data_IF_238217646057
#
_entry.id   IF_238217646057
#
_cell.length_a   1.000
_cell.length_b   1.000
_cell.length_c   1.000
_cell.angle_alpha   90.00
_cell.angle_beta   90.00
_cell.angle_gamma   90.00
#
_symmetry.space_group_name_H-M   'P 1'
#
loop_
_entity.id
_entity.type
_entity.pdbx_description
1 polymer ?
#
# COMPACT_ATOMS: atom_id res chain seq x y z
N UNK A 1 0.92 38.58 33.69
CA UNK A 1 2.17 37.49 34.16
C UNK A 1 2.96 37.51 32.55
N UNK A 2 4.10 37.97 32.76
CA UNK A 2 4.30 37.21 31.16
C UNK A 2 5.63 36.12 31.43
N UNK A 3 4.41 35.01 30.89
CA UNK A 3 6.18 33.61 30.35
C UNK A 3 6.78 33.59 29.73
N UNK A 4 7.55 33.95 29.80
CA UNK A 4 9.73 33.72 29.39
C UNK A 4 9.55 32.36 28.90
N UNK A 5 10.12 32.31 27.63
CA UNK A 5 10.22 30.35 27.19
C UNK A 5 11.88 30.62 26.55
N UNK A 6 12.39 29.52 27.17
CA UNK A 6 13.77 29.35 26.45
C UNK A 6 13.62 28.49 25.35
N UNK A 7 14.32 28.74 24.39
CA UNK A 7 14.08 28.33 23.74
C UNK A 7 15.92 27.98 23.04
N UNK A 8 15.82 26.57 22.54
CA UNK A 8 16.79 25.35 22.02
C UNK A 8 16.82 25.03 20.89
N UNK A 9 18.06 25.52 20.19
CA UNK A 9 18.30 24.89 19.05
C UNK A 9 18.83 23.16 19.22
N UNK A 10 18.04 21.93 18.46
CA UNK A 10 18.54 20.57 18.05
C UNK A 10 18.97 20.99 16.94
N UNK A 11 20.28 19.54 16.87
CA UNK A 11 20.63 19.26 16.13
C UNK A 11 20.71 17.65 16.01
N UNK A 12 19.96 16.93 15.21
CA UNK A 12 19.81 15.19 15.00
C UNK A 12 20.89 14.79 13.71
N UNK A 13 21.34 13.60 13.68
CA UNK A 13 21.70 12.98 12.26
C UNK A 13 21.58 11.51 12.71
N UNK A 14 20.21 11.23 11.88
CA UNK A 14 19.88 9.65 12.15
C UNK A 14 21.06 8.85 11.47
N UNK A 15 21.33 8.02 12.70
CA UNK A 15 22.26 6.47 11.95
C UNK A 15 21.62 5.97 11.19
N UNK A 16 19.94 5.98 11.25
CA UNK A 16 18.97 5.02 10.83
C UNK A 16 18.26 5.21 10.25
N UNK A 17 17.41 4.89 9.13
CA UNK A 17 16.05 5.41 8.48
C UNK A 17 15.12 5.90 9.90
N UNK A 18 14.45 6.63 9.37
CA UNK A 18 13.40 7.96 10.09
C UNK A 18 12.27 7.33 9.29
N UNK A 19 11.09 7.41 10.28
CA UNK A 19 9.84 7.48 9.43
C UNK A 19 8.59 8.70 10.23
N UNK A 20 8.78 9.27 8.96
CA UNK A 20 7.69 10.05 9.61
C UNK A 20 6.71 9.92 9.20
N UNK A 21 5.55 9.67 9.94
CA UNK A 21 3.95 9.25 8.97
C UNK A 21 3.25 10.47 8.91
N UNK A 22 2.42 10.58 7.44
CA UNK A 22 1.66 11.52 7.00
C UNK A 22 -0.05 10.72 7.93
N UNK A 23 0.20 10.06 8.94
CA UNK A 23 -1.41 9.36 9.19
C UNK A 23 -2.13 8.90 8.32
N UNK A 24 -1.77 8.46 6.81
CA UNK A 24 -2.19 7.67 5.61
C UNK A 24 -1.42 6.31 5.40
N UNK A 25 -1.99 5.75 5.12
CA UNK A 25 -1.11 4.27 4.30
C UNK A 25 -1.54 3.86 2.85
N UNK A 26 -0.38 3.39 2.14
CA UNK A 26 -0.57 2.37 1.02
C UNK A 26 -1.64 1.46 1.29
N UNK A 27 -3.21 1.17 0.58
CA UNK A 27 -3.77 -0.28 1.00
C UNK A 27 -3.31 -0.74 -0.40
N UNK A 28 -3.72 -2.06 -0.29
CA UNK A 28 -3.19 -3.12 -1.10
C UNK A 28 -4.15 -3.29 -2.85
N UNK A 29 -4.76 -2.31 -2.29
CA UNK A 29 -6.35 -2.13 -3.91
C UNK A 29 -5.51 -0.96 -4.77
N UNK A 30 -4.58 0.00 -3.78
CA UNK A 30 -4.23 1.63 -4.89
C UNK A 30 -2.63 1.29 -4.70
N UNK A 31 -1.75 -0.01 -4.79
CA UNK A 31 -0.28 -0.05 -4.88
C UNK A 31 -0.13 -1.56 -5.40
N UNK A 32 0.58 -1.72 -6.79
CA UNK A 32 1.13 -3.20 -6.83
C UNK A 32 2.48 -3.27 -6.21
N UNK A 33 3.32 -4.73 -6.01
CA UNK A 33 5.23 -4.03 -5.92
C UNK A 33 5.54 -5.16 -7.18
N UNK A 34 6.16 -4.67 -8.06
CA UNK A 34 6.98 -5.35 -8.93
C UNK A 34 8.37 -5.20 -9.57
N UNK A 35 8.95 -5.79 -9.61
CA UNK A 35 10.94 -5.40 -9.77
C UNK A 35 11.47 -4.74 -9.03
N UNK A 36 11.13 -4.98 -7.91
CA UNK A 36 11.94 -3.76 -6.77
C UNK A 36 11.44 -2.76 -6.68
N UNK A 37 10.31 -2.54 -7.04
CA UNK A 37 9.77 -1.25 -7.04
C UNK A 37 7.81 -1.02 -6.59
N UNK A 38 7.30 -0.16 -5.92
CA UNK A 38 6.53 -0.07 -5.19
C UNK A 38 5.32 1.01 -6.46
N UNK A 39 4.24 0.78 -6.98
CA UNK A 39 3.30 0.90 -8.31
C UNK A 39 2.58 1.92 -7.17
N UNK A 40 2.00 2.80 -6.85
CA UNK A 40 0.95 2.97 -6.53
C UNK A 40 -0.22 3.75 -7.85
N UNK A 41 -1.38 3.45 -7.69
CA UNK A 41 -1.93 3.49 -8.43
C UNK A 41 -3.07 4.53 -8.24
N UNK A 42 -3.35 5.59 -9.18
CA UNK A 42 -4.18 6.31 -9.12
C UNK A 42 -5.76 5.91 -9.27
N UNK A 43 -6.90 5.65 -8.69
CA UNK A 43 -7.78 5.37 -8.99
C UNK A 43 -8.45 6.16 -9.64
N UNK A 44 -8.50 6.81 -10.43
CA UNK A 44 -9.07 7.52 -11.64
C UNK A 44 -8.66 7.14 -12.73
N UNK A 45 -7.12 6.82 -12.69
CA UNK A 45 -6.23 6.03 -13.95
C UNK A 45 -6.98 4.48 -14.03
N UNK A 46 -6.72 3.85 -12.58
CA UNK A 46 -7.27 2.47 -12.58
C UNK A 46 -8.26 2.03 -13.26
N UNK A 47 -9.79 2.95 -13.06
CA UNK A 47 -10.85 2.79 -13.77
C UNK A 47 -11.06 2.82 -15.00
N UNK A 48 -10.04 3.51 -15.61
CA UNK A 48 -10.03 3.84 -17.07
C UNK A 48 -9.36 2.34 -18.08
N UNK A 49 -8.20 1.82 -17.00
CA UNK A 49 -7.23 0.74 -17.19
C UNK A 49 -8.25 -0.43 -17.18
N UNK A 50 -9.15 -0.95 -16.40
CA UNK A 50 -10.67 -1.78 -16.04
C UNK A 50 -10.94 -1.99 -17.69
N UNK A 51 -10.87 -2.78 -18.23
CA UNK A 51 -12.21 -3.36 -19.35
C UNK A 51 -13.29 -3.69 -18.54
N UNK A 52 -14.78 -3.48 -19.50
CA UNK A 52 -15.58 -4.18 -18.47
C UNK A 52 -15.80 -4.75 -18.16
N UNK A 53 -15.45 -5.95 -18.70
CA UNK A 53 -15.13 -7.58 -18.13
C UNK A 53 -14.81 -7.75 -16.45
N UNK A 54 -13.56 -6.30 -16.41
CA UNK A 54 -12.45 -6.25 -15.08
C UNK A 54 -13.34 -5.55 -14.44
N UNK A 55 -14.37 -4.95 -14.54
CA UNK A 55 -15.36 -4.02 -13.56
C UNK A 55 -16.54 -4.61 -13.44
N UNK A 56 -16.76 -5.88 -14.42
CA UNK A 56 -17.63 -6.91 -13.70
C UNK A 56 -17.85 -7.31 -13.08
N UNK A 57 -15.87 -7.87 -13.29
CA UNK A 57 -15.67 -9.39 -12.07
C UNK A 57 -15.26 -8.53 -10.51
N UNK A 58 -14.73 -7.06 -10.43
CA UNK A 58 -14.59 -6.33 -9.62
C UNK A 58 -15.67 -6.32 -8.74
N UNK A 59 -17.10 -5.95 -9.53
CA UNK A 59 -18.35 -5.91 -8.56
C UNK A 59 -18.73 -6.84 -8.29
N UNK A 60 -18.60 -7.93 -8.55
CA UNK A 60 -18.72 -9.45 -8.32
C UNK A 60 -17.87 -9.76 -7.01
N UNK A 61 -16.76 -9.13 -7.19
CA UNK A 61 -15.72 -9.61 -5.79
C UNK A 61 -16.76 -8.43 -4.91
N UNK A 62 -16.61 -7.56 -4.59
CA UNK A 62 -17.09 -6.42 -4.16
C UNK A 62 -18.94 -6.73 -3.11
N UNK A 63 -19.25 -7.37 -4.08
CA UNK A 63 -20.70 -7.22 -3.82
C UNK A 63 -20.86 -8.54 -2.97
N UNK A 64 -19.96 -9.15 -2.47
CA UNK A 64 -20.18 -10.18 -1.95
C UNK A 64 -20.06 -9.97 -0.18
N UNK A 65 -20.54 -10.73 1.33
CA UNK A 65 -20.17 -10.41 2.01
C UNK A 65 -19.11 -9.84 2.63
N UNK A 66 -18.86 -8.75 3.25
CA UNK A 66 -17.47 -8.12 3.57
C UNK A 66 -16.82 -9.18 4.80
N UNK A 67 -15.42 -9.78 4.04
CA UNK A 67 -15.05 -10.89 4.85
C UNK A 67 -13.36 -11.06 4.20
N UNK A 68 -12.61 -11.98 5.03
CA UNK A 68 -10.73 -11.78 5.02
C UNK A 68 -10.72 -12.68 3.20
N UNK A 69 -11.66 -13.42 3.23
CA UNK A 69 -12.00 -13.77 1.90
C UNK A 69 -11.75 -12.63 0.61
N UNK A 70 -12.90 -11.76 0.79
CA UNK A 70 -13.23 -10.95 -0.24
C UNK A 70 -11.73 -10.27 -0.66
N UNK A 71 -11.47 -9.53 0.72
CA UNK A 71 -10.19 -9.02 0.99
C UNK A 71 -8.71 -9.27 -0.42
N UNK A 72 -8.73 -10.67 0.35
CA UNK A 72 -7.87 -11.76 -0.52
C UNK A 72 -8.47 -11.97 -1.67
N UNK A 73 -9.52 -11.56 -2.71
CA UNK A 73 -9.96 -11.76 -4.10
C UNK A 73 -9.66 -10.42 -4.01
N UNK A 74 -9.85 -9.27 -3.50
CA UNK A 74 -9.26 -7.54 -4.25
C UNK A 74 -7.89 -7.45 -4.70
N UNK A 75 -7.23 -8.25 -3.42
CA UNK A 75 -5.97 -8.57 -3.39
C UNK A 75 -5.13 -8.81 -5.25
N UNK A 76 -5.91 -10.10 -4.99
CA UNK A 76 -5.29 -11.41 -6.19
C UNK A 76 -5.23 -10.55 -7.80
N UNK A 77 -7.14 -10.10 -7.71
CA UNK A 77 -7.61 -9.18 -8.93
C UNK A 77 -6.41 -8.15 -9.47
N UNK A 78 -6.22 -7.08 -8.51
CA UNK A 78 -4.88 -6.19 -8.75
C UNK A 78 -3.63 -6.58 -9.26
N UNK A 79 -3.08 -7.64 -8.31
CA UNK A 79 -2.17 -8.76 -8.22
C UNK A 79 -1.61 -9.11 -9.97
N UNK A 80 -2.94 -9.78 -10.21
CA UNK A 80 -3.16 -10.69 -12.02
C UNK A 80 -3.06 -9.65 -12.85
N UNK A 81 -3.47 -8.23 -12.40
CA UNK A 81 -4.06 -7.17 -13.71
C UNK A 81 -2.35 -6.46 -13.51
N UNK A 82 -1.60 -6.64 -12.77
CA UNK A 82 -0.82 -5.65 -12.43
C UNK A 82 0.15 -5.16 -13.74
N UNK A 83 0.47 -5.73 -14.80
CA UNK A 83 1.34 -5.82 -15.77
C UNK A 83 0.36 -4.58 -16.79
N UNK A 84 -0.90 -4.28 -16.77
CA UNK A 84 -1.80 -3.13 -17.23
C UNK A 84 -1.39 -2.00 -16.60
N UNK A 85 -1.60 -2.28 -15.48
CA UNK A 85 -1.59 -1.08 -14.20
C UNK A 85 -0.39 -0.17 -14.04
N UNK A 86 0.76 -1.01 -14.38
CA UNK A 86 2.21 -0.45 -13.98
C UNK A 86 1.90 0.86 -14.96
N UNK A 87 1.39 1.02 -16.07
CA UNK A 87 1.10 2.56 -17.07
C UNK A 87 0.57 3.65 -16.44
N UNK A 88 -0.07 3.11 -15.39
CA UNK A 88 -0.89 4.15 -14.36
C UNK A 88 -0.21 4.60 -13.39
N UNK A 89 0.56 3.93 -13.00
CA UNK A 89 0.87 3.92 -11.71
C UNK A 89 1.50 5.93 -11.66
N UNK A 90 0.64 6.31 -10.38
CA UNK A 90 0.93 7.61 -10.27
C UNK A 90 2.48 7.94 -9.49
N UNK A 91 3.06 7.37 -8.28
CA UNK A 91 4.43 7.20 -8.11
C UNK A 91 4.90 6.10 -8.12
N UNK A 92 6.19 6.05 -8.06
CA UNK A 92 7.30 4.39 -8.64
C UNK A 92 8.24 4.91 -7.20
N UNK A 93 7.83 3.52 -6.25
CA UNK A 93 8.96 4.06 -4.91
C UNK A 93 9.99 2.81 -4.23
N UNK A 94 11.10 2.82 -5.31
CA UNK A 94 11.70 1.50 -4.93
C UNK A 94 11.32 0.57 -3.40
N UNK A 95 11.47 -0.43 -3.21
CA UNK A 95 11.24 -1.29 -1.98
C UNK A 95 12.59 -2.15 -2.11
N UNK A 96 12.90 -2.58 -1.07
CA UNK A 96 14.01 -3.31 -0.16
C UNK A 96 13.40 -4.96 -0.81
N UNK A 97 14.50 -5.99 -1.28
CA UNK A 97 13.90 -7.11 -1.74
C UNK A 97 13.14 -8.06 -0.38
N UNK A 98 13.32 -7.80 0.44
CA UNK A 98 12.69 -8.48 1.63
C UNK A 98 10.97 -7.92 2.06
N UNK A 99 10.75 -6.67 1.56
CA UNK A 99 9.62 -6.03 1.09
C UNK A 99 8.39 -6.73 -0.39
N UNK A 100 8.96 -7.02 -0.92
CA UNK A 100 8.71 -7.77 -2.61
C UNK A 100 8.32 -8.76 -2.27
N UNK A 101 9.47 -9.69 -1.46
CA UNK A 101 9.37 -11.30 -1.42
C UNK A 101 8.33 -11.18 0.03
N UNK A 102 7.80 -10.27 0.48
CA UNK A 102 6.77 -10.02 1.91
C UNK A 102 5.30 -10.25 1.08
N UNK A 103 5.23 -9.45 -0.06
CA UNK A 103 4.42 -8.66 -0.62
C UNK A 103 3.91 -9.91 -1.68
N UNK A 104 4.85 -10.65 -2.10
CA UNK A 104 4.43 -11.52 -3.55
C UNK A 104 3.88 -12.75 -2.32
N UNK A 105 4.45 -13.03 -1.37
CA UNK A 105 3.92 -14.51 -0.28
C UNK A 105 2.98 -14.58 0.00
N UNK A 106 2.16 -12.85 0.14
CA UNK A 106 1.35 -13.26 0.83
C UNK A 106 -0.10 -11.84 0.07
N UNK A 107 0.40 -11.76 -1.00
CA UNK A 107 -0.95 -11.11 -1.77
C UNK A 107 -2.04 -11.72 -1.94
N UNK A 108 -3.31 -11.95 -2.18
CA UNK A 108 -4.41 -12.86 -2.32
C UNK A 108 -4.37 -14.44 -1.47
N UNK A 109 -3.36 -14.36 -0.08
CA UNK A 109 -3.07 -15.41 0.55
C UNK A 109 -3.59 -15.45 2.06
N UNK A 110 -3.59 -16.29 2.49
CA UNK A 110 -3.55 -16.35 4.05
C UNK A 110 -2.65 -16.22 4.54
N UNK A 111 -1.66 -15.79 5.46
CA UNK A 111 -0.86 -14.80 6.22
C UNK A 111 -0.47 -16.02 7.43
N UNK A 112 -1.43 -17.06 7.62
CA UNK A 112 -1.22 -17.97 8.91
C UNK A 112 -2.26 -18.74 8.70
N UNK A 113 -2.30 -19.72 9.48
CA UNK A 113 -3.50 -20.45 10.03
C UNK A 113 -3.25 -21.14 11.27
N UNK A 114 -4.36 -20.57 12.51
CA UNK A 114 -4.27 -20.72 13.45
C UNK A 114 -5.28 -22.20 13.77
N UNK A 115 -4.64 -22.81 15.27
CA UNK A 115 -4.86 -23.93 15.59
C UNK A 115 -6.52 -24.37 15.67
N UNK A 116 -7.39 -22.79 15.55
CA UNK A 116 -8.63 -23.73 15.37
C UNK A 116 -9.54 -23.27 13.69
N UNK A 117 -8.78 -23.48 13.17
CA UNK A 117 -8.69 -23.59 11.30
C UNK A 117 -9.00 -21.84 10.97
N UNK A 118 -8.91 -20.93 11.74
CA UNK A 118 -9.19 -19.42 11.77
C UNK A 118 -7.79 -19.24 10.76
N UNK A 119 -7.99 -18.84 9.45
CA UNK A 119 -7.05 -18.21 8.70
C UNK A 119 -6.62 -16.52 9.56
N UNK A 120 -5.50 -16.11 9.38
CA UNK A 120 -5.43 -14.46 9.31
C UNK A 120 -4.57 -14.22 7.91
N UNK A 121 -5.28 -13.03 7.75
CA UNK A 121 -4.80 -12.32 5.88
C UNK A 121 -3.69 -11.48 6.47
N UNK A 122 -2.69 -10.94 5.71
CA UNK A 122 -1.56 -9.75 6.01
C UNK A 122 -2.60 -8.97 4.67
N UNK A 123 -2.74 -7.75 5.67
CA UNK A 123 -3.59 -6.55 4.67
C UNK A 123 -2.83 -5.93 4.25
N UNK A 124 -1.45 -5.83 4.15
CA UNK A 124 -0.58 -5.46 3.12
C UNK A 124 -0.34 -3.91 3.07
N UNK A 125 -1.24 -3.52 4.24
CA UNK A 125 -0.77 -2.05 4.23
C UNK A 125 0.45 -1.45 4.82
N UNK A 126 0.93 -0.35 4.24
CA UNK A 126 2.08 0.65 4.49
C UNK A 126 1.89 1.48 4.68
N UNK A 127 2.79 2.14 6.21
CA UNK A 127 2.93 3.30 6.94
C UNK A 127 3.15 4.28 5.60
N UNK A 128 2.37 5.33 5.04
CA UNK A 128 3.02 6.66 4.15
C UNK A 128 3.92 7.49 4.74
N UNK A 129 4.88 7.74 4.56
CA UNK A 129 5.72 8.75 5.19
C UNK A 129 5.23 10.40 4.48
N UNK A 130 5.17 11.30 5.42
CA UNK A 130 5.09 12.20 5.46
C UNK A 130 5.86 12.82 4.11
N UNK A 131 5.15 13.70 3.24
CA UNK A 131 6.12 14.33 2.10
C UNK A 131 5.51 15.39 2.06
N UNK A 132 6.49 16.43 1.19
CA UNK A 132 6.30 17.98 0.97
C UNK A 132 4.85 17.71 -0.26
N UNK A 133 4.08 18.81 -0.32
CA UNK A 133 3.27 18.35 -0.71
C UNK A 133 3.22 18.66 -2.63
N UNK A 134 4.55 19.42 -2.54
CA UNK A 134 4.76 19.95 -3.89
C UNK A 134 5.62 19.00 -4.73
N UNK A 135 6.27 18.70 -4.17
CA UNK A 135 7.48 17.50 -4.51
C UNK A 135 7.26 16.49 -4.51
N UNK A 136 6.78 15.61 -3.61
CA UNK A 136 6.51 14.38 -3.07
C UNK A 136 7.89 13.99 -2.32
N UNK A 137 8.76 14.38 -2.11
CA UNK A 137 10.02 13.96 -1.36
C UNK A 137 9.62 13.94 0.13
N UNK A 138 10.08 13.16 1.09
CA UNK A 138 9.50 12.81 2.58
C UNK A 138 10.32 14.46 3.45
N UNK A 139 9.60 14.46 4.10
CA UNK A 139 9.69 15.78 5.43
C UNK A 139 11.03 15.62 5.61
#
# INVERSE_FOLDING_TARGET
MNLSFDVFRLYFTPLSPVHIGSGDSYQPTHYVIEDGTLYELDTGGLMAALSNDDRTALLNIVERQPNDEMVKAIQRFFYQRRASLLSRACKRIPVSKGVEHLYVSRVGQAANRESGGKQVINRLEIDRTACYPGSGQPL
#
